data_IF_335947817404
#
_entry.id   IF_335947817404
#
_cell.length_a   1.000
_cell.length_b   1.000
_cell.length_c   1.000
_cell.angle_alpha   90.00
_cell.angle_beta   90.00
_cell.angle_gamma   90.00
#
_symmetry.space_group_name_H-M   'P 1'
#
loop_
_entity.id
_entity.type
_entity.pdbx_description
1 polymer ?
#
# COMPACT_ATOMS: atom_id res chain seq x y z
N UNK A 1 -6.49 9.93 -8.92
CA UNK A 1 -7.74 9.97 -9.42
C UNK A 1 -7.64 8.23 -8.42
N UNK A 2 -9.02 8.08 -7.74
CA UNK A 2 -8.56 7.31 -6.83
C UNK A 2 -8.46 5.82 -7.11
N UNK A 3 -8.46 4.77 -6.77
CA UNK A 3 -8.09 3.70 -7.15
C UNK A 3 -9.41 2.81 -7.10
N UNK A 4 -9.84 1.77 -7.53
CA UNK A 4 -11.09 1.05 -8.19
C UNK A 4 -11.10 -0.07 -6.80
N UNK A 5 -12.00 -0.47 -6.27
CA UNK A 5 -11.75 -1.44 -5.68
C UNK A 5 -11.07 -2.54 -5.84
N UNK A 6 -10.78 -3.25 -6.82
CA UNK A 6 -9.67 -4.44 -7.67
C UNK A 6 -8.45 -3.70 -7.15
N UNK A 7 -8.39 -2.49 -7.45
CA UNK A 7 -6.98 -1.83 -7.55
C UNK A 7 -6.71 -1.65 -6.18
N UNK A 8 -7.65 -0.95 -5.15
CA UNK A 8 -7.00 -1.25 -3.99
C UNK A 8 -6.94 -2.60 -3.09
N UNK A 9 -7.77 -3.58 -3.48
CA UNK A 9 -7.08 -4.80 -2.82
C UNK A 9 -5.66 -4.79 -3.24
N UNK A 10 -4.97 -5.06 -4.41
CA UNK A 10 -3.78 -5.14 -5.00
C UNK A 10 -2.80 -3.90 -4.22
N UNK A 11 -3.44 -3.21 -4.42
CA UNK A 11 -2.27 -2.02 -3.41
C UNK A 11 -2.15 -2.46 -2.29
N UNK A 12 -3.09 -3.05 -1.40
CA UNK A 12 -2.96 -3.24 0.03
C UNK A 12 -1.58 -4.57 -0.05
N UNK A 13 -1.82 -5.32 -1.14
CA UNK A 13 -1.12 -6.59 -0.99
C UNK A 13 0.21 -5.95 -1.96
N UNK A 14 0.63 -5.65 -2.22
CA UNK A 14 1.47 -4.51 -2.71
C UNK A 14 2.45 -4.23 -1.73
N UNK A 15 1.76 -3.37 -0.74
CA UNK A 15 2.26 -2.68 0.67
C UNK A 15 2.71 -3.76 1.32
N UNK A 16 1.79 -4.95 1.78
CA UNK A 16 2.49 -6.23 2.55
C UNK A 16 3.32 -6.61 1.84
N UNK A 17 3.56 -6.86 1.10
CA UNK A 17 5.11 -7.50 0.36
C UNK A 17 6.18 -6.40 0.55
N UNK A 18 5.74 -5.39 -0.07
CA UNK A 18 6.97 -4.10 0.34
C UNK A 18 7.63 -4.54 1.70
N UNK A 19 6.36 -4.40 2.72
CA UNK A 19 6.78 -4.12 4.14
C UNK A 19 8.05 -5.36 4.23
N UNK A 20 7.62 -6.75 3.65
CA UNK A 20 8.08 -7.81 4.02
C UNK A 20 9.59 -8.14 3.97
N UNK A 21 9.72 -7.05 2.59
CA UNK A 21 10.56 -6.81 2.01
C UNK A 21 10.74 -5.73 0.65
N UNK A 22 11.35 -4.66 1.53
CA UNK A 22 11.31 -3.37 0.38
C UNK A 22 12.33 -3.77 -0.82
N UNK A 23 13.37 -4.34 -0.74
CA UNK A 23 14.19 -4.61 -1.54
C UNK A 23 13.26 -5.69 -2.99
N UNK A 24 12.14 -6.20 -2.85
CA UNK A 24 11.41 -7.17 -3.86
C UNK A 24 11.38 -6.00 -4.13
N UNK A 25 10.60 -6.60 -6.07
CA UNK A 25 10.08 -5.55 -6.66
C UNK A 25 8.20 -5.64 -6.75
N UNK A 26 7.43 -4.82 -5.78
CA UNK A 26 6.13 -4.90 -5.93
C UNK A 26 5.41 -4.30 -7.03
N UNK A 27 4.35 -5.51 -7.52
CA UNK A 27 3.79 -5.19 -8.98
C UNK A 27 2.85 -4.42 -8.67
N UNK A 28 2.51 -3.44 -9.85
CA UNK A 28 1.10 -1.78 -9.66
C UNK A 28 0.30 -2.90 -9.64
N UNK A 29 -0.51 -2.07 -8.87
CA UNK A 29 -1.77 -2.75 -8.50
C UNK A 29 -3.22 -2.27 -9.30
N UNK A 30 -2.48 -1.21 -10.93
CA UNK A 30 -3.41 -0.45 -11.91
C UNK A 30 -2.85 -1.30 -13.26
N UNK A 31 -1.27 -1.68 -13.33
CA UNK A 31 -1.30 -2.26 -14.87
C UNK A 31 -0.30 -3.43 -14.45
N UNK A 32 -0.02 -4.07 -13.14
CA UNK A 32 0.85 -5.50 -12.95
C UNK A 32 1.74 -5.12 -12.95
N UNK A 33 2.63 -4.16 -13.53
CA UNK A 33 4.52 -3.70 -13.62
C UNK A 33 5.06 -3.94 -12.45
N UNK A 34 6.16 -4.67 -11.86
CA UNK A 34 6.79 -5.11 -11.11
C UNK A 34 8.05 -3.50 -11.01
N UNK A 35 7.50 -2.30 -11.49
CA UNK A 35 7.95 -1.14 -11.12
C UNK A 35 7.33 -0.44 -10.51
N UNK A 36 6.73 -0.69 -9.30
CA UNK A 36 5.65 0.52 -8.41
C UNK A 36 6.50 0.18 -7.42
N UNK A 37 6.85 1.71 -6.74
CA UNK A 37 7.79 2.67 -6.24
C UNK A 37 6.56 3.15 -4.90
N UNK A 38 6.75 2.44 -3.29
CA UNK A 38 6.40 2.20 -2.37
C UNK A 38 7.01 3.34 -1.49
N UNK A 39 6.54 3.91 -0.45
CA UNK A 39 6.92 5.27 -0.19
C UNK A 39 6.25 5.01 1.21
N UNK A 40 6.68 4.66 2.93
CA UNK A 40 6.17 5.16 3.68
C UNK A 40 6.06 6.73 4.35
N UNK A 41 5.09 7.20 4.54
CA UNK A 41 4.50 8.41 4.66
C UNK A 41 4.56 8.21 6.28
N UNK A 42 3.87 7.49 6.84
CA UNK A 42 3.33 7.51 8.63
C UNK A 42 3.81 8.20 9.03
N UNK A 43 2.71 8.86 9.71
CA UNK A 43 2.64 9.54 10.97
C UNK A 43 1.91 8.69 11.74
N UNK A 44 2.32 7.42 12.86
CA UNK A 44 1.42 6.79 13.88
C UNK A 44 0.59 7.69 14.82
N UNK A 45 -0.36 7.16 15.46
CA UNK A 45 -0.46 6.01 15.91
C UNK A 45 -1.66 5.44 15.34
N UNK A 46 -2.73 6.08 14.68
CA UNK A 46 -4.16 5.41 13.98
C UNK A 46 -4.16 4.77 12.67
N UNK A 47 -2.96 5.04 11.93
CA UNK A 47 -3.08 4.33 10.28
C UNK A 47 -1.68 4.67 9.65
N UNK A 48 -1.05 4.14 9.32
CA UNK A 48 -0.17 4.44 7.89
C UNK A 48 -0.32 4.74 6.78
N UNK A 49 0.38 4.85 6.07
CA UNK A 49 0.35 6.09 4.75
C UNK A 49 1.37 5.63 3.87
N UNK A 50 1.13 5.22 2.68
CA UNK A 50 1.99 4.73 1.86
C UNK A 50 1.38 5.44 0.40
N UNK A 51 2.70 6.69 0.00
CA UNK A 51 2.50 6.66 -1.30
C UNK A 51 3.04 5.66 -2.54
N UNK A 52 2.18 5.27 -3.50
CA UNK A 52 2.38 4.76 -4.60
C UNK A 52 2.53 5.28 -5.32
N UNK A 53 4.23 4.95 -6.60
CA UNK A 53 4.52 5.47 -7.66
C UNK A 53 5.00 4.23 -8.88
N UNK A 54 3.90 4.59 -9.79
CA UNK A 54 4.49 3.61 -10.88
C UNK A 54 4.59 4.35 -12.25
N UNK A 55 6.07 4.45 -12.57
CA UNK A 55 6.67 5.22 -13.99
C UNK A 55 5.89 4.10 -14.96
N UNK A 56 5.10 3.22 -14.98
CA UNK A 56 4.63 2.93 -16.86
C UNK A 56 3.26 3.08 -16.83
N UNK A 57 2.53 3.46 -15.66
CA UNK A 57 0.87 3.76 -16.29
C UNK A 57 0.45 5.23 -15.48
N UNK A 58 1.79 5.93 -14.99
CA UNK A 58 1.33 6.83 -14.16
C UNK A 58 0.45 7.15 -13.05
N UNK A 59 0.44 5.59 -12.05
CA UNK A 59 -0.18 5.54 -10.78
C UNK A 59 0.58 6.46 -9.94
N UNK A 60 0.03 7.67 -9.27
CA UNK A 60 -0.26 8.42 -8.22
C UNK A 60 -1.17 8.40 -6.62
N UNK A 61 -0.96 7.69 -6.33
CA UNK A 61 -1.68 7.66 -5.15
C UNK A 61 -1.46 7.45 -3.71
N UNK A 62 -2.29 7.55 -2.37
CA UNK A 62 -1.96 7.81 -1.35
C UNK A 62 -2.67 6.88 -0.46
N UNK A 63 -2.45 5.63 -0.03
CA UNK A 63 -3.60 4.56 0.40
C UNK A 63 -3.09 4.69 1.90
N UNK A 64 -4.56 5.13 2.52
CA UNK A 64 -4.29 4.65 4.14
C UNK A 64 -4.41 3.13 4.51
N UNK A 65 -3.77 2.67 5.34
CA UNK A 65 -3.95 1.26 6.44
C UNK A 65 -3.99 1.66 7.45
N UNK A 66 -5.52 1.44 8.10
CA UNK A 66 -5.87 1.56 9.45
C UNK A 66 -4.87 0.52 10.43
N UNK A 67 -4.15 1.16 11.59
CA UNK A 67 -3.70 0.04 12.25
C UNK A 67 -4.87 -0.15 13.16
N UNK A 68 -5.22 -1.27 13.07
CA UNK A 68 -6.79 -1.39 13.64
C UNK A 68 -6.85 -1.46 15.01
N UNK A 69 -7.92 -0.87 15.46
CA UNK A 69 -7.71 -0.73 17.55
C UNK A 69 -7.45 -2.03 17.89
N UNK A 70 -6.03 -2.37 18.34
CA UNK A 70 -5.68 -3.35 19.21
C UNK A 70 -7.29 -3.78 19.41
N UNK A 71 -7.46 -5.43 19.10
CA UNK A 71 -8.84 -5.87 19.84
C UNK A 71 -8.55 -6.16 21.35
N UNK A 72 -9.54 -5.86 21.94
CA UNK A 72 -9.53 -6.03 23.08
C UNK A 72 -9.45 -7.27 23.79
N UNK A 73 -8.57 -7.77 24.06
CA UNK A 73 -8.22 -9.30 24.95
C UNK A 73 -9.60 -9.36 25.41
N UNK A 74 -10.56 -10.59 24.88
CA UNK A 74 -11.68 -10.89 25.80
C UNK A 74 -10.52 -12.07 26.93
N UNK A 75 -10.75 -11.48 27.94
CA UNK A 75 -10.32 -12.65 29.17
C UNK A 75 -11.49 -12.94 29.63
#
# INVERSE_FOLDING_TARGET
>A
MALAPDEMRRALASIAAWRADAARPAPCPRCGERALTVVDRSARPHAEWYALDCARCGLSETVAVPLGRAAPSLD
#
